data_IF_990312126418
#
_entry.id   IF_990312126418
#
_cell.length_a   1.000
_cell.length_b   1.000
_cell.length_c   1.000
_cell.angle_alpha   90.00
_cell.angle_beta   90.00
_cell.angle_gamma   90.00
#
_symmetry.space_group_name_H-M   'P 1'
#
loop_
_entity.id
_entity.type
_entity.pdbx_description
1 polymer ?
#
# COMPACT_ATOMS: atom_id res chain seq x y z
N UNK A 1 6.99 -4.61 0.10
CA UNK A 1 6.16 -4.44 -1.05
C UNK A 1 5.72 -3.40 -1.09
N UNK A 2 5.17 -2.51 -2.27
CA UNK A 2 3.89 -1.18 -1.76
C UNK A 2 2.99 -1.36 -1.91
N UNK A 3 1.99 -0.83 -0.98
CA UNK A 3 0.83 -0.65 -1.20
C UNK A 3 0.10 0.35 -0.98
N UNK A 4 -1.47 0.53 -1.99
CA UNK A 4 -2.32 2.04 -0.65
C UNK A 4 -3.20 0.81 0.14
N UNK A 5 -3.08 1.24 1.19
CA UNK A 5 -4.03 0.99 2.59
C UNK A 5 -5.14 2.01 2.42
N UNK A 6 -6.60 1.64 2.34
CA UNK A 6 -7.75 2.55 2.57
C UNK A 6 -8.23 1.99 4.50
N UNK A 7 -8.34 2.96 4.95
CA UNK A 7 -8.86 3.01 6.26
C UNK A 7 -10.43 3.77 6.19
N UNK A 8 -11.28 3.19 7.28
CA UNK A 8 -12.62 2.80 7.16
C UNK A 8 -12.83 4.09 8.15
N UNK A 9 -13.84 4.57 8.16
CA UNK A 9 -14.23 5.63 9.66
C UNK A 9 -14.03 4.66 11.09
N UNK A 10 -14.70 3.64 11.22
CA UNK A 10 -14.85 2.94 12.07
C UNK A 10 -13.60 2.09 13.08
N UNK A 11 -12.71 2.51 12.24
CA UNK A 11 -11.02 2.16 12.62
C UNK A 11 -10.10 2.78 12.88
N UNK A 12 -10.54 4.30 12.98
CA UNK A 12 -9.87 5.44 12.65
C UNK A 12 -9.83 5.08 14.32
N UNK A 13 -8.39 5.63 14.71
CA UNK A 13 -7.82 5.63 16.01
C UNK A 13 -7.34 4.34 16.86
N UNK A 14 -7.54 3.50 15.97
CA UNK A 14 -7.19 1.82 16.10
C UNK A 14 -5.51 2.20 16.26
N UNK A 15 -4.87 1.44 17.06
CA UNK A 15 -3.38 1.20 17.28
C UNK A 15 -2.41 0.17 15.71
N UNK A 16 -3.38 -0.71 15.26
CA UNK A 16 -3.65 -1.69 14.05
C UNK A 16 -1.89 -1.25 13.52
N UNK A 17 -1.36 -0.57 13.00
CA UNK A 17 0.01 -0.49 12.56
C UNK A 17 1.32 -0.75 12.95
N UNK A 18 0.87 0.21 14.37
CA UNK A 18 1.86 -0.20 15.67
C UNK A 18 1.78 -1.24 16.13
N UNK A 19 0.76 -1.97 16.26
CA UNK A 19 1.27 -3.87 16.59
C UNK A 19 0.91 -4.32 15.91
N UNK A 20 0.63 -4.18 14.59
CA UNK A 20 1.41 -5.11 13.32
C UNK A 20 3.03 -5.15 13.81
N UNK A 21 3.70 -3.70 13.70
CA UNK A 21 5.21 -3.27 13.41
C UNK A 21 5.77 -4.06 15.16
N UNK A 22 5.35 -3.90 16.02
CA UNK A 22 5.27 -4.68 17.16
C UNK A 22 5.22 -6.23 17.41
N UNK A 23 4.14 -6.91 16.74
CA UNK A 23 4.00 -8.27 16.47
C UNK A 23 4.82 -9.16 15.54
N UNK A 24 5.39 -8.20 14.32
CA UNK A 24 5.28 -9.15 13.11
C UNK A 24 7.46 -8.08 12.58
N UNK A 25 8.37 -8.88 12.37
CA UNK A 25 9.72 -8.24 11.73
C UNK A 25 9.37 -7.46 10.56
N UNK A 26 8.61 -6.22 10.60
CA UNK A 26 8.39 -5.30 9.33
C UNK A 26 9.13 -4.19 9.63
N UNK A 27 9.66 -3.77 8.74
CA UNK A 27 9.77 -2.42 8.30
C UNK A 27 8.47 -1.34 7.76
N UNK A 28 8.04 -0.33 8.12
CA UNK A 28 6.61 0.14 7.55
C UNK A 28 6.96 1.45 7.19
N UNK A 29 7.31 1.54 5.97
CA UNK A 29 7.60 2.91 5.26
C UNK A 29 6.50 3.82 4.62
N UNK A 30 6.35 5.05 5.29
CA UNK A 30 5.22 6.05 4.57
C UNK A 30 5.61 6.43 3.30
N UNK A 31 5.06 6.38 2.35
CA UNK A 31 5.46 7.45 1.15
C UNK A 31 4.38 8.43 0.71
N UNK A 32 3.15 7.95 1.03
CA UNK A 32 2.11 9.37 1.09
C UNK A 32 1.05 8.88 2.04
N UNK A 33 0.63 10.08 2.68
CA UNK A 33 -0.24 9.64 4.04
C UNK A 33 -1.87 10.57 3.72
N UNK A 34 -3.07 10.60 3.80
CA UNK A 34 -4.00 11.66 3.97
C UNK A 34 -5.39 10.56 4.60
N UNK A 35 -4.87 10.67 5.82
CA UNK A 35 -6.36 10.27 7.01
C UNK A 35 -6.84 11.55 7.53
N UNK A 36 -8.45 11.26 7.76
CA UNK A 36 -9.28 12.18 8.73
C UNK A 36 -10.40 11.29 9.85
N UNK A 37 -10.59 12.34 10.23
CA UNK A 37 -11.69 11.01 11.30
C UNK A 37 -12.92 10.80 9.79
N UNK A 38 -13.08 10.88 8.90
CA UNK A 38 -13.79 10.21 8.02
C UNK A 38 -13.08 9.06 7.37
N UNK A 39 -12.14 8.71 7.93
CA UNK A 39 -11.11 7.59 7.54
C UNK A 39 -10.35 8.41 6.21
N UNK A 40 -9.61 7.62 5.30
CA UNK A 40 -8.59 7.94 4.44
C UNK A 40 -7.57 6.96 3.69
N UNK A 41 -6.63 7.46 3.05
CA UNK A 41 -5.69 6.70 2.34
C UNK A 41 -4.15 6.52 2.79
N UNK A 42 -3.62 5.50 2.57
CA UNK A 42 -1.96 5.97 3.00
C UNK A 42 -1.02 4.84 1.59
N UNK A 43 -0.22 5.66 1.20
CA UNK A 43 0.61 4.53 0.17
C UNK A 43 1.61 4.46 1.06
N UNK A 44 2.02 2.99 1.24
CA UNK A 44 3.28 2.52 2.18
C UNK A 44 4.28 1.29 1.18
N UNK A 45 4.83 1.25 2.01
CA UNK A 45 6.58 0.21 1.89
C UNK A 45 6.34 -0.36 2.35
N UNK A 46 5.78 -1.23 3.07
CA UNK A 46 6.07 -2.56 3.88
C UNK A 46 7.63 -3.42 3.16
N UNK A 47 8.37 -4.26 4.92
CA UNK A 47 9.14 -4.94 3.88
C UNK A 47 10.16 -5.78 5.49
N UNK A 48 10.65 -7.00 4.93
CA UNK A 48 10.83 -8.01 6.16
C UNK A 48 10.24 -9.08 5.91
N UNK A 49 11.17 -9.72 7.28
CA UNK A 49 11.08 -10.98 6.92
C UNK A 49 9.52 -11.69 7.02
N UNK A 50 8.94 -11.11 7.99
CA UNK A 50 7.33 -11.54 8.19
C UNK A 50 6.09 -10.88 7.47
N UNK A 51 7.01 -9.92 6.43
CA UNK A 51 5.84 -9.15 5.27
C UNK A 51 4.89 -9.74 5.22
N UNK A 52 4.16 -11.11 4.60
CA UNK A 52 3.00 -11.32 4.05
C UNK A 52 2.43 -12.05 5.53
N UNK A 53 2.65 -12.37 6.71
CA UNK A 53 1.69 -12.57 8.11
C UNK A 53 1.57 -11.29 8.33
N UNK A 54 1.96 -9.92 8.37
CA UNK A 54 2.20 -8.44 8.96
C UNK A 54 0.32 -7.91 7.73
N UNK A 55 0.91 -8.71 6.47
CA UNK A 55 -0.37 -7.91 5.82
C UNK A 55 -1.51 -8.69 6.08
N UNK A 56 -1.69 -10.29 5.94
CA UNK A 56 -2.73 -10.78 6.29
C UNK A 56 -3.73 -10.69 7.84
N UNK A 57 -2.53 -9.80 9.07
CA UNK A 57 -2.79 -9.19 10.15
C UNK A 57 -3.74 -8.21 9.65
N UNK A 58 -3.02 -7.14 8.79
CA UNK A 58 -3.62 -5.64 8.89
C UNK A 58 -4.62 -5.53 7.87
N UNK A 59 -5.06 -6.58 7.40
CA UNK A 59 -6.42 -6.99 6.36
C UNK A 59 -7.70 -7.85 7.14
N UNK A 60 -7.39 -8.63 8.42
CA UNK A 60 -7.94 -9.34 9.26
C UNK A 60 -8.42 -8.18 10.40
N UNK A 61 -7.80 -6.76 10.70
CA UNK A 61 -8.19 -5.92 11.06
C UNK A 61 -9.28 -4.76 10.44
N UNK A 62 -9.20 -5.22 9.35
CA UNK A 62 -10.32 -4.31 8.43
C UNK A 62 -9.58 -2.97 7.76
N UNK A 63 -8.62 -2.84 7.45
CA UNK A 63 -7.39 -2.16 6.57
C UNK A 63 -7.58 -2.73 4.90
N UNK A 64 -8.36 -1.98 4.49
CA UNK A 64 -8.51 -2.60 2.59
C UNK A 64 -6.75 -2.61 2.09
N UNK A 65 -6.00 -3.41 2.12
CA UNK A 65 -4.62 -3.52 1.08
C UNK A 65 -4.94 -3.65 0.02
N UNK A 66 -4.49 -2.80 -0.57
CA UNK A 66 -4.26 -2.74 -2.60
C UNK A 66 -2.67 -2.22 -2.96
N UNK A 67 -2.37 -3.82 -3.37
CA UNK A 67 -0.97 -3.89 -4.01
C UNK A 67 -0.87 -2.89 -4.80
N UNK A 68 0.28 -1.74 -5.11
CA UNK A 68 0.52 -1.39 -6.35
C UNK A 68 0.95 -2.60 -7.57
N UNK A 69 0.03 -2.51 -8.14
CA UNK A 69 0.60 -3.35 -9.42
C UNK A 69 1.00 -2.26 -10.55
N UNK A 70 2.80 -2.02 -10.66
CA UNK A 70 2.81 -1.20 -11.39
C UNK A 70 3.18 -2.19 -12.60
N UNK A 71 1.81 -1.81 -13.49
CA UNK A 71 1.81 -3.11 -15.10
C UNK A 71 1.91 -1.40 -16.31
N UNK A 72 2.38 -0.44 -16.51
CA UNK A 72 2.53 -0.32 -18.00
C UNK A 72 3.08 -0.91 -18.87
N UNK A 73 2.21 -1.73 -19.55
CA UNK A 73 3.06 -2.27 -20.55
C UNK A 73 3.24 -1.87 -21.82
N UNK A 74 4.17 -1.50 -22.41
CA UNK A 74 4.07 -1.52 -24.20
C UNK A 74 3.52 -2.43 -24.52
N UNK A 75 2.14 -1.95 -25.44
CA UNK A 75 1.40 -2.96 -26.87
C UNK A 75 2.80 -2.58 -27.83
N UNK A 76 3.31 -3.36 -28.14
CA UNK A 76 3.74 -3.57 -29.70
C UNK A 76 3.32 -3.39 -30.74
N UNK A 77 2.39 -4.02 -30.84
CA UNK A 77 1.39 -3.94 -31.92
C UNK A 77 0.58 -2.38 -32.14
N UNK A 78 0.06 -1.56 -31.02
CA UNK A 78 -0.12 -0.23 -31.24
C UNK A 78 0.83 0.79 -31.30
N UNK A 79 2.11 0.68 -30.95
CA UNK A 79 3.20 1.75 -30.47
C UNK A 79 3.29 2.38 -31.53
N UNK A 80 3.70 3.27 -31.88
CA UNK A 80 4.13 4.10 -32.93
C UNK A 80 5.52 4.86 -32.81
N UNK A 81 5.97 4.60 -31.72
CA UNK A 81 7.38 5.44 -31.02
C UNK A 81 7.52 6.05 -30.85
N UNK A 82 6.51 7.16 -30.64
CA UNK A 82 6.38 8.97 -30.86
C UNK A 82 7.20 9.24 -29.57
N UNK A 83 7.27 8.06 -28.28
CA UNK A 83 8.33 8.78 -27.16
C UNK A 83 7.65 9.46 -26.34
N UNK A 84 6.08 9.61 -26.03
CA UNK A 84 5.32 9.99 -25.35
C UNK A 84 4.86 9.61 -23.96
N UNK A 85 5.29 7.97 -24.08
CA UNK A 85 5.45 7.19 -22.61
C UNK A 85 6.54 6.61 -22.21
N UNK A 86 7.75 7.50 -22.47
CA UNK A 86 8.45 7.69 -21.98
C UNK A 86 8.69 9.06 -20.77
N UNK A 87 8.37 8.41 -19.15
CA UNK A 87 8.66 9.21 -18.44
C UNK A 87 10.21 9.98 -18.43
N UNK A 88 9.74 11.18 -18.79
CA UNK A 88 11.69 12.04 -18.09
C UNK A 88 11.73 11.62 -16.71
#
# INVERSE_FOLDING_TARGET
>A
MKAWLRFLPSIIGKAIISEAIKRYDIEFNILRAHITPRGGKMLVEISGPEEKESIKFIEEQGIEVNPIIRVVKKDKDKCIDCGACISL
#
